data_IF_937847141264
#
_entry.id   IF_937847141264
#
_cell.length_a   1.000
_cell.length_b   1.000
_cell.length_c   1.000
_cell.angle_alpha   90.00
_cell.angle_beta   90.00
_cell.angle_gamma   90.00
#
_symmetry.space_group_name_H-M   'P 1'
#
loop_
_entity.id
_entity.type
_entity.pdbx_description
1 polymer ?
#
# COMPACT_ATOMS: atom_id res chain seq x y z
N UNK A 1 16.07 -19.42 -22.94
CA UNK A 1 16.22 -18.27 -21.90
C UNK A 1 16.54 -17.12 -22.44
N UNK A 2 15.67 -15.70 -22.53
CA UNK A 2 16.24 -14.60 -22.86
C UNK A 2 15.22 -13.73 -22.63
N UNK A 3 14.03 -13.53 -22.42
CA UNK A 3 13.02 -12.49 -22.75
C UNK A 3 12.93 -11.96 -21.51
N UNK A 4 13.97 -11.63 -20.48
CA UNK A 4 13.75 -10.31 -19.69
C UNK A 4 15.04 -9.42 -19.90
N UNK A 5 15.42 -9.78 -20.80
CA UNK A 5 16.82 -8.32 -21.04
C UNK A 5 16.63 -7.60 -22.36
N UNK A 6 14.97 -7.44 -22.91
CA UNK A 6 14.15 -5.93 -23.33
C UNK A 6 14.09 -5.42 -22.35
N UNK A 7 13.61 -5.78 -21.10
CA UNK A 7 12.72 -4.80 -20.13
C UNK A 7 13.95 -3.76 -19.28
N UNK A 8 15.07 -3.80 -19.53
CA UNK A 8 15.96 -3.21 -18.88
C UNK A 8 17.16 -2.96 -19.57
N UNK A 9 16.96 -2.23 -20.78
CA UNK A 9 18.20 -1.24 -21.43
C UNK A 9 17.80 -0.34 -20.45
N UNK A 10 19.21 -0.35 -19.79
CA UNK A 10 20.13 0.80 -19.01
C UNK A 10 20.64 1.46 -20.28
N UNK A 11 20.08 2.77 -20.40
CA UNK A 11 20.87 3.99 -20.90
C UNK A 11 22.35 4.00 -19.96
N UNK A 12 23.39 4.26 -20.39
CA UNK A 12 24.73 4.45 -20.24
C UNK A 12 25.10 5.37 -21.28
N UNK A 13 25.38 6.91 -20.45
CA UNK A 13 25.97 7.67 -20.67
C UNK A 13 25.67 9.10 -21.21
N UNK A 14 26.01 10.24 -20.36
CA UNK A 14 26.67 11.11 -19.41
C UNK A 14 26.59 12.20 -19.60
N UNK A 15 26.11 13.04 -18.94
CA UNK A 15 27.05 14.77 -18.19
C UNK A 15 27.02 14.93 -16.50
N UNK A 16 27.58 14.63 -15.62
CA UNK A 16 28.29 15.60 -15.42
C UNK A 16 27.55 16.78 -14.49
N UNK A 17 27.30 17.64 -13.43
CA UNK A 17 28.41 16.86 -12.76
C UNK A 17 27.78 17.55 -10.99
N UNK A 18 27.66 17.15 -10.02
CA UNK A 18 28.12 18.04 -8.62
C UNK A 18 28.47 17.03 -7.66
N UNK A 19 29.93 16.97 -6.88
CA UNK A 19 30.98 16.63 -6.08
C UNK A 19 29.86 17.64 -4.86
N UNK A 20 29.46 16.92 -3.71
CA UNK A 20 29.79 17.15 -2.28
C UNK A 20 28.97 15.93 -1.24
N UNK A 21 30.53 15.53 -0.82
CA UNK A 21 30.72 15.30 0.86
C UNK A 21 29.55 14.66 1.41
N UNK A 22 30.55 13.45 1.95
CA UNK A 22 30.36 13.18 3.06
C UNK A 22 29.51 13.90 4.06
N UNK A 23 28.33 12.66 4.55
CA UNK A 23 27.81 12.80 5.71
C UNK A 23 27.14 11.28 6.32
N UNK A 24 28.12 10.28 6.30
CA UNK A 24 27.56 9.33 7.47
C UNK A 24 26.60 10.16 8.31
N UNK A 25 25.71 10.49 8.38
CA UNK A 25 24.61 10.75 9.02
C UNK A 25 24.43 9.22 9.98
N UNK A 26 25.04 8.81 11.00
CA UNK A 26 24.99 8.44 11.89
C UNK A 26 23.24 8.33 12.18
N UNK A 27 22.75 7.09 11.75
CA UNK A 27 21.40 6.53 11.77
C UNK A 27 20.88 6.92 13.71
N UNK A 28 20.21 7.87 14.29
CA UNK A 28 20.15 8.00 15.53
C UNK A 28 19.51 7.01 16.16
N UNK A 29 20.44 5.86 16.82
CA UNK A 29 20.06 4.65 17.34
C UNK A 29 18.60 4.50 18.25
N UNK A 30 17.66 6.03 18.17
CA UNK A 30 16.94 6.41 18.74
C UNK A 30 15.78 6.02 17.27
N UNK A 31 16.31 5.96 16.27
CA UNK A 31 14.64 5.42 15.31
C UNK A 31 14.71 4.09 15.31
N UNK A 32 15.43 3.48 16.02
CA UNK A 32 15.58 1.52 15.91
C UNK A 32 14.82 1.47 17.21
N UNK A 33 15.72 2.52 18.19
CA UNK A 33 13.94 1.97 19.83
C UNK A 33 13.06 2.45 19.30
N UNK A 34 12.87 3.56 18.50
CA UNK A 34 11.30 3.77 18.32
C UNK A 34 10.44 2.84 17.83
N UNK A 35 11.54 2.14 16.76
CA UNK A 35 10.50 1.09 15.34
C UNK A 35 9.83 -0.33 16.57
N UNK A 36 10.17 0.00 17.20
CA UNK A 36 10.03 -1.46 18.89
C UNK A 36 8.77 -0.97 19.11
N UNK A 37 8.43 0.06 19.65
CA UNK A 37 6.87 1.28 20.49
C UNK A 37 5.93 0.99 19.18
N UNK A 38 5.93 0.84 17.71
CA UNK A 38 4.78 1.41 17.10
C UNK A 38 4.73 0.00 16.17
N UNK A 39 3.34 -0.61 15.75
CA UNK A 39 2.85 -1.36 15.33
C UNK A 39 2.00 -0.86 14.09
N UNK A 40 2.09 -1.56 12.93
CA UNK A 40 1.23 -1.30 12.01
C UNK A 40 0.00 -1.97 11.52
N UNK A 41 -1.02 -0.85 11.62
CA UNK A 41 -2.23 -1.02 11.67
C UNK A 41 -3.04 -1.20 10.13
N UNK A 42 -3.07 -2.74 9.48
CA UNK A 42 -3.72 -2.73 8.41
C UNK A 42 -4.90 -2.24 7.95
N UNK A 43 -5.15 -1.98 6.57
CA UNK A 43 -6.45 -1.16 6.34
C UNK A 43 -7.28 -2.43 6.23
N UNK A 44 -7.13 -3.79 6.08
CA UNK A 44 -7.89 -4.73 5.78
C UNK A 44 -7.75 -6.27 6.58
N UNK A 45 -8.73 -6.52 7.04
CA UNK A 45 -8.72 -7.34 8.16
C UNK A 45 -9.39 -8.77 7.64
N UNK A 46 -8.48 -9.88 7.49
CA UNK A 46 -8.87 -11.49 6.94
C UNK A 46 -10.04 -11.22 7.93
N UNK A 47 -11.62 -11.96 6.88
CA UNK A 47 -12.58 -12.11 7.92
C UNK A 47 -13.24 -13.48 6.83
N UNK A 48 -14.11 -14.30 7.17
CA UNK A 48 -15.00 -15.09 6.57
C UNK A 48 -16.38 -14.61 6.39
N UNK A 49 -16.70 -13.64 7.22
CA UNK A 49 -18.21 -13.24 7.55
C UNK A 49 -18.40 -12.91 5.38
N UNK A 50 -19.84 -13.75 5.61
CA UNK A 50 -20.43 -13.67 4.22
C UNK A 50 -19.71 -14.49 3.06
N UNK A 51 -18.74 -15.19 3.25
CA UNK A 51 -17.65 -15.37 2.40
C UNK A 51 -18.50 -16.09 0.83
N UNK A 52 -19.44 -16.74 1.37
CA UNK A 52 -20.60 -17.66 0.13
C UNK A 52 -21.29 -16.69 -0.60
N UNK A 53 -21.48 -16.04 -0.38
CA UNK A 53 -22.34 -14.35 -0.86
C UNK A 53 -21.34 -13.45 -1.78
N UNK A 54 -20.08 -13.14 -0.93
CA UNK A 54 -18.96 -12.31 -1.70
C UNK A 54 -18.77 -12.82 -2.97
N UNK A 55 -18.23 -14.42 -2.70
CA UNK A 55 -17.88 -15.16 -3.92
C UNK A 55 -18.69 -15.38 -4.62
N UNK A 56 -19.99 -15.48 -5.11
CA UNK A 56 -21.23 -15.68 -5.64
C UNK A 56 -20.93 -14.90 -6.27
N UNK A 57 -21.16 -13.30 -5.86
CA UNK A 57 -21.27 -11.77 -6.36
C UNK A 57 -19.75 -11.56 -7.26
N UNK A 58 -18.89 -12.14 -6.44
CA UNK A 58 -17.43 -11.19 -7.08
C UNK A 58 -17.63 -12.26 -8.36
N UNK A 59 -17.45 -13.59 -7.93
CA UNK A 59 -17.27 -14.57 -9.59
C UNK A 59 -18.70 -14.27 -10.65
N UNK A 60 -19.62 -13.68 -10.56
CA UNK A 60 -20.79 -13.62 -11.11
C UNK A 60 -20.59 -12.08 -11.56
N UNK A 61 -19.67 -10.88 -11.06
CA UNK A 61 -19.30 -10.38 -11.93
C UNK A 61 -17.67 -10.41 -12.31
N UNK A 62 -16.72 -11.02 -12.32
CA UNK A 62 -16.05 -11.45 -13.19
C UNK A 62 -16.25 -12.80 -14.05
N UNK A 63 -17.22 -13.46 -14.14
CA UNK A 63 -17.75 -13.83 -15.64
C UNK A 63 -18.35 -13.18 -16.40
N UNK A 64 -18.68 -12.11 -16.11
CA UNK A 64 -19.43 -11.05 -16.67
C UNK A 64 -20.13 -11.46 -18.36
N UNK A 65 -19.10 -11.18 -19.65
CA UNK A 65 -19.21 -11.71 -20.47
C UNK A 65 -17.97 -13.32 -21.28
N UNK A 66 -17.69 -14.29 -19.88
CA UNK A 66 -17.13 -15.33 -20.46
C UNK A 66 -17.65 -16.36 -19.42
N UNK A 67 -18.39 -16.59 -20.13
CA UNK A 67 -19.42 -17.30 -19.28
C UNK A 67 -18.62 -19.03 -19.41
N UNK A 68 -18.01 -19.29 -20.08
CA UNK A 68 -16.94 -20.43 -20.04
C UNK A 68 -15.75 -20.59 -19.03
N UNK A 69 -15.37 -19.06 -18.19
CA UNK A 69 -14.83 -19.44 -16.75
C UNK A 69 -15.28 -19.49 -15.50
N UNK A 70 -14.05 -20.37 -15.11
CA UNK A 70 -14.33 -20.13 -13.37
C UNK A 70 -13.65 -19.56 -12.60
N UNK A 71 -14.12 -19.02 -11.69
CA UNK A 71 -13.66 -18.13 -10.75
C UNK A 71 -13.41 -18.71 -9.62
N UNK A 72 -12.44 -18.60 -8.78
CA UNK A 72 -12.50 -18.74 -7.05
C UNK A 72 -12.11 -17.81 -6.38
N UNK A 73 -12.75 -17.57 -5.09
CA UNK A 73 -11.77 -16.57 -4.63
C UNK A 73 -11.17 -17.09 -3.48
N UNK A 74 -10.22 -16.37 -3.49
CA UNK A 74 -8.94 -17.12 -2.38
C UNK A 74 -8.68 -16.44 -0.63
N UNK A 75 -9.36 -15.10 -0.85
CA UNK A 75 -9.24 -14.58 0.26
C UNK A 75 -10.40 -13.47 0.28
N UNK A 76 -11.21 -13.11 1.70
CA UNK A 76 -12.04 -12.16 1.73
C UNK A 76 -11.49 -11.80 2.74
N UNK A 77 -11.77 -10.51 2.82
CA UNK A 77 -11.23 -9.30 3.99
C UNK A 77 -12.13 -8.09 3.94
N UNK A 78 -12.20 -7.88 5.42
CA UNK A 78 -12.99 -6.87 5.50
C UNK A 78 -12.59 -5.11 5.99
N UNK A 79 -12.90 -4.09 5.54
CA UNK A 79 -11.88 -3.26 5.57
C UNK A 79 -12.41 -3.14 7.58
N UNK A 80 -10.64 -2.64 7.85
CA UNK A 80 -10.40 -2.14 9.01
C UNK A 80 -11.34 -0.43 9.40
N UNK A 81 -12.74 -0.30 10.22
CA UNK A 81 -13.13 0.64 10.59
C UNK A 81 -11.76 1.59 11.65
N UNK A 82 -10.96 1.08 12.82
CA UNK A 82 -9.91 1.70 12.51
C UNK A 82 -9.19 2.71 11.70
N UNK A 83 -8.78 1.90 10.68
CA UNK A 83 -7.70 2.57 10.16
C UNK A 83 -8.42 3.65 8.90
N UNK A 84 -10.09 3.35 8.76
CA UNK A 84 -10.87 4.24 7.81
C UNK A 84 -10.95 5.31 8.74
N UNK A 85 -11.10 5.36 10.24
CA UNK A 85 -11.53 6.68 10.68
C UNK A 85 -10.51 7.18 10.98
N UNK A 86 -8.76 6.94 10.93
CA UNK A 86 -7.76 7.70 11.01
C UNK A 86 -7.52 8.37 9.99
N UNK A 87 -7.53 7.09 8.60
CA UNK A 87 -7.70 8.01 7.33
C UNK A 87 -7.84 8.52 6.80
N UNK A 88 -9.39 8.91 7.25
CA UNK A 88 -10.45 10.23 7.19
C UNK A 88 -10.08 11.38 8.28
N UNK A 89 -9.73 11.27 9.55
CA UNK A 89 -9.47 12.42 9.88
C UNK A 89 -8.30 12.87 9.56
N UNK A 90 -7.07 12.31 9.41
CA UNK A 90 -6.00 12.49 9.03
C UNK A 90 -5.59 13.34 7.52
N UNK A 91 -6.54 12.37 6.85
CA UNK A 91 -6.57 13.58 5.26
C UNK A 91 -7.19 14.60 5.32
N UNK A 92 -8.76 14.76 6.35
CA UNK A 92 -9.51 16.38 6.35
C UNK A 92 -8.38 17.29 6.76
N UNK A 93 -8.09 16.87 7.92
CA UNK A 93 -6.61 17.65 8.43
C UNK A 93 -5.70 18.28 7.57
N UNK A 94 -5.22 17.40 6.74
CA UNK A 94 -4.19 17.80 5.64
C UNK A 94 -5.05 18.59 4.37
N UNK A 95 -6.32 17.97 3.81
CA UNK A 95 -7.06 18.98 2.83
C UNK A 95 -7.87 20.49 3.27
N UNK A 96 -7.72 20.24 4.77
CA UNK A 96 -7.75 21.73 5.19
C UNK A 96 -6.52 22.51 5.27
N UNK A 97 -4.81 21.83 5.52
CA UNK A 97 -3.62 22.83 5.39
C UNK A 97 -3.53 23.10 3.85
N UNK A 98 -4.00 22.28 3.03
CA UNK A 98 -3.71 22.67 1.40
C UNK A 98 -4.96 22.07 0.50
N UNK A 99 -6.08 22.79 0.50
CA UNK A 99 -7.03 22.57 -0.30
C UNK A 99 -7.25 21.74 -1.97
N UNK A 100 -6.15 22.60 -2.93
CA UNK A 100 -5.76 21.90 -3.68
C UNK A 100 -5.18 20.34 -3.88
N UNK A 101 -5.60 19.87 -3.14
CA UNK A 101 -4.18 19.20 -3.03
C UNK A 101 -5.06 17.32 -2.40
N UNK A 102 -4.81 16.37 -3.20
CA UNK A 102 -5.15 14.83 -3.01
C UNK A 102 -4.30 14.40 -1.55
N UNK A 103 -4.90 13.74 -0.84
CA UNK A 103 -4.04 13.17 0.11
C UNK A 103 -4.74 11.44 0.05
N UNK A 104 -3.39 10.72 0.28
CA UNK A 104 -3.53 9.30 0.11
C UNK A 104 -2.70 8.58 1.58
N UNK A 105 -3.07 8.21 2.45
CA UNK A 105 -2.94 7.61 3.91
C UNK A 105 -2.22 6.67 3.18
N UNK A 106 -0.90 6.25 3.60
CA UNK A 106 -0.05 5.00 2.70
C UNK A 106 -0.31 4.24 4.07
N UNK A 107 0.17 4.03 5.12
CA UNK A 107 0.32 3.71 6.63
C UNK A 107 -0.52 3.99 7.70
N UNK A 108 -0.60 3.48 8.81
CA UNK A 108 -1.29 3.95 10.19
C UNK A 108 -0.40 3.21 10.83
N UNK A 109 -0.18 3.36 12.20
CA UNK A 109 0.80 2.66 13.41
C UNK A 109 -0.11 3.16 14.64
N UNK A 110 -0.03 2.13 15.42
CA UNK A 110 -0.61 2.28 16.78
C UNK A 110 0.35 2.18 17.37
N UNK A 111 0.72 2.66 18.63
CA UNK A 111 1.66 2.33 19.80
C UNK A 111 1.03 1.13 20.33
N UNK A 112 2.18 0.00 20.66
CA UNK A 112 2.40 -1.21 21.27
C UNK A 112 1.56 -0.71 23.16
#
# INVERSE_FOLDING_TARGET
MGFWNRFFLKDKNKTKSYQEKDSKKAVPKTAEAQKEQWEEIPFYLPTDENKELVSVVAASIAANDQPESSFVVKKISKKNQEAELVAVIATSIAAGMKPESQFVVKKIYQRK
#
